data_IF_256614591148
#
_entry.id   IF_256614591148
#
_cell.length_a   1.000
_cell.length_b   1.000
_cell.length_c   1.000
_cell.angle_alpha   90.00
_cell.angle_beta   90.00
_cell.angle_gamma   90.00
#
_symmetry.space_group_name_H-M   'P 1'
#
loop_
_entity.id
_entity.type
_entity.pdbx_description
1 polymer ?
#
# COMPACT_ATOMS: atom_id res chain seq x y z
N UNK A 1 -1.96 -4.36 5.17
CA UNK A 1 -2.77 -3.50 5.46
C UNK A 1 -3.27 -3.64 6.69
N UNK A 2 -4.40 -4.06 6.32
CA UNK A 2 -5.79 -4.55 7.69
C UNK A 2 -4.87 -5.71 8.53
N UNK A 3 -4.34 -6.82 7.71
CA UNK A 3 -3.31 -7.78 8.44
C UNK A 3 -1.98 -7.09 9.73
N UNK A 4 -1.99 -5.80 9.07
CA UNK A 4 -0.87 -5.32 9.83
C UNK A 4 -1.37 -4.55 10.98
N UNK A 5 -2.19 -4.23 10.96
CA UNK A 5 -3.07 -3.57 12.30
C UNK A 5 -3.25 -4.56 13.58
N UNK A 6 -3.25 -4.09 14.86
CA UNK A 6 -4.40 -4.73 15.98
C UNK A 6 -5.52 -4.16 15.91
N UNK A 7 -5.98 -3.26 15.39
CA UNK A 7 -7.09 -2.20 15.58
C UNK A 7 -8.29 -3.22 14.15
N UNK A 8 -9.52 -3.28 14.97
CA UNK A 8 -10.66 -3.75 13.57
C UNK A 8 -10.91 -2.51 12.79
N UNK A 9 -11.23 -2.65 11.63
CA UNK A 9 -11.23 -1.22 10.61
C UNK A 9 -12.48 -1.62 10.00
N UNK A 10 -13.80 -1.33 9.77
CA UNK A 10 -14.52 -1.09 9.00
C UNK A 10 -14.27 -1.15 7.60
N UNK A 11 -14.87 -1.91 6.60
CA UNK A 11 -14.18 -1.04 5.11
C UNK A 11 -15.54 -1.58 4.29
N UNK A 12 -15.76 0.04 3.95
CA UNK A 12 -16.61 0.41 3.16
C UNK A 12 -16.46 1.12 1.80
N UNK A 13 -17.46 0.95 0.77
CA UNK A 13 -17.41 1.46 -0.69
C UNK A 13 -17.84 2.94 -0.96
N UNK A 14 -16.63 3.82 -1.51
CA UNK A 14 -17.32 4.84 -1.62
C UNK A 14 -16.94 5.19 -3.08
N UNK A 15 -18.85 5.36 -3.56
CA UNK A 15 -18.54 5.37 -4.92
C UNK A 15 -17.70 6.69 -6.03
N UNK A 16 -17.34 7.75 -5.05
CA UNK A 16 -16.73 8.48 -5.54
C UNK A 16 -15.03 8.37 -6.09
N UNK A 17 -14.76 7.49 -5.29
CA UNK A 17 -13.34 6.46 -5.31
C UNK A 17 -13.53 5.51 -6.52
N UNK A 18 -14.74 5.38 -7.02
CA UNK A 18 -15.07 3.90 -8.34
C UNK A 18 -14.52 4.22 -9.40
N UNK A 19 -13.89 3.65 -10.17
CA UNK A 19 -13.49 4.24 -11.56
C UNK A 19 -14.79 3.70 -12.65
N UNK A 20 -14.86 4.42 -13.60
CA UNK A 20 -16.10 3.85 -14.52
C UNK A 20 -15.64 3.18 -15.72
N UNK A 21 -14.29 2.66 -15.17
CA UNK A 21 -14.17 1.22 -16.32
C UNK A 21 -13.12 0.76 -15.60
N UNK A 22 -12.56 -0.29 -15.19
CA UNK A 22 -12.18 -1.30 -13.81
C UNK A 22 -11.34 -2.19 -14.87
N UNK A 23 -10.21 -2.28 -14.69
CA UNK A 23 -9.56 -3.59 -15.48
C UNK A 23 -9.44 -4.91 -14.17
N UNK A 24 -10.30 -6.03 -14.38
CA UNK A 24 -10.62 -6.74 -13.50
C UNK A 24 -8.63 -7.38 -12.86
N UNK A 25 -8.08 -7.84 -13.08
CA UNK A 25 -6.68 -8.55 -13.44
C UNK A 25 -5.52 -7.65 -13.82
N UNK A 26 -4.66 -7.33 -13.64
CA UNK A 26 -3.77 -7.14 -14.51
C UNK A 26 -2.14 -7.01 -13.36
N UNK A 27 -1.13 -8.61 -14.13
CA UNK A 27 -0.04 -8.82 -13.99
C UNK A 27 0.95 -8.35 -15.16
N UNK A 28 2.25 -8.38 -14.56
CA UNK A 28 3.45 -7.99 -15.29
C UNK A 28 4.63 -9.71 -15.72
N UNK A 29 4.71 -10.03 -16.89
CA UNK A 29 5.68 -10.56 -16.68
C UNK A 29 7.09 -10.25 -16.89
N UNK A 30 8.11 -10.03 -16.00
CA UNK A 30 9.60 -9.29 -16.14
C UNK A 30 10.39 -10.48 -16.76
N UNK A 31 10.17 -11.16 -17.19
CA UNK A 31 11.11 -12.45 -17.49
C UNK A 31 12.06 -11.72 -18.37
N UNK A 32 12.03 -10.50 -19.28
CA UNK A 32 12.88 -9.89 -20.55
C UNK A 32 13.58 -9.18 -19.74
N UNK A 33 13.25 -8.39 -18.35
CA UNK A 33 13.74 -7.11 -17.69
C UNK A 33 15.02 -8.24 -17.17
N UNK A 34 14.49 -9.36 -16.57
CA UNK A 34 15.68 -9.97 -15.88
C UNK A 34 16.81 -10.35 -16.75
N UNK A 35 16.39 -11.40 -17.67
CA UNK A 35 17.01 -11.50 -18.85
C UNK A 35 18.24 -10.55 -19.39
N UNK A 36 18.21 -9.22 -19.61
CA UNK A 36 18.69 -8.30 -20.20
C UNK A 36 19.92 -7.45 -18.87
N UNK A 37 19.42 -7.83 -17.81
CA UNK A 37 19.71 -6.93 -16.58
C UNK A 37 20.12 -7.65 -15.15
N UNK A 38 19.33 -9.00 -15.56
CA UNK A 38 19.94 -9.96 -13.92
C UNK A 38 19.22 -8.62 -12.72
N UNK A 39 18.32 -7.98 -13.20
CA UNK A 39 17.46 -7.65 -12.54
C UNK A 39 16.47 -8.34 -11.48
N UNK A 40 16.02 -8.43 -10.22
CA UNK A 40 15.15 -8.86 -10.09
C UNK A 40 14.58 -8.35 -8.26
N UNK A 41 13.49 -8.36 -7.67
CA UNK A 41 12.89 -8.01 -6.73
C UNK A 41 13.51 -8.07 -5.30
N UNK A 42 13.71 -7.25 -4.60
CA UNK A 42 14.56 -7.34 -3.77
C UNK A 42 13.90 -7.28 -2.09
N UNK A 43 13.04 -6.26 -2.35
CA UNK A 43 11.44 -6.05 -1.30
C UNK A 43 10.36 -6.83 -1.66
N UNK A 44 9.97 -7.88 -0.74
CA UNK A 44 8.44 -8.33 -0.59
C UNK A 44 7.39 -7.48 -0.75
N UNK A 45 6.67 -7.63 -1.39
CA UNK A 45 5.87 -6.71 -0.98
C UNK A 45 4.77 -6.71 0.58
N UNK A 46 5.21 -7.65 1.31
CA UNK A 46 4.65 -7.25 3.19
C UNK A 46 5.60 -6.78 3.75
N UNK A 47 6.85 -6.75 3.52
CA UNK A 47 7.84 -5.56 3.36
C UNK A 47 7.78 -3.93 3.45
N UNK A 48 7.47 -3.74 2.26
CA UNK A 48 7.18 -2.47 1.18
C UNK A 48 5.74 -1.84 2.15
N UNK A 49 4.73 -2.59 2.35
CA UNK A 49 3.72 -2.19 3.12
C UNK A 49 3.66 -1.96 4.71
N UNK A 50 4.59 -2.78 5.33
CA UNK A 50 5.00 -2.47 6.41
C UNK A 50 5.56 -1.50 6.85
N UNK A 51 6.66 -1.18 5.98
CA UNK A 51 7.07 0.08 6.23
C UNK A 51 7.11 1.26 5.94
N UNK A 52 5.83 1.28 4.79
CA UNK A 52 4.75 1.94 4.55
C UNK A 52 4.25 2.62 5.70
N UNK A 53 3.81 1.74 6.31
CA UNK A 53 2.59 1.75 7.93
C UNK A 53 3.70 2.63 8.52
N UNK A 54 4.83 1.95 8.94
CA UNK A 54 5.14 2.47 10.21
C UNK A 54 5.98 3.95 9.63
N UNK A 55 6.09 4.16 9.06
CA UNK A 55 6.54 5.64 8.34
C UNK A 55 5.00 6.57 8.19
N UNK A 56 3.75 5.95 7.85
CA UNK A 56 3.01 7.11 8.34
C UNK A 56 2.50 6.96 10.25
N UNK A 57 2.95 5.74 10.65
CA UNK A 57 2.69 5.99 12.28
C UNK A 57 3.18 7.22 12.97
N UNK A 58 4.78 6.98 12.47
CA UNK A 58 5.98 8.04 12.53
C UNK A 58 5.73 9.59 12.52
N UNK A 59 5.06 9.75 11.21
CA UNK A 59 4.62 11.21 10.47
C UNK A 59 3.55 11.51 11.78
N UNK A 60 2.56 11.04 11.69
CA UNK A 60 1.08 10.84 12.52
C UNK A 60 1.34 11.29 14.15
N UNK A 61 2.03 10.83 14.74
CA UNK A 61 2.77 10.64 15.92
C UNK A 61 3.47 11.94 16.06
N UNK A 62 3.85 12.43 15.28
CA UNK A 62 5.07 13.63 15.07
C UNK A 62 4.21 14.87 15.35
N UNK A 63 2.89 14.77 14.41
CA UNK A 63 1.45 16.03 14.56
C UNK A 63 0.80 15.86 15.64
N UNK A 64 1.30 16.43 17.11
CA UNK A 64 0.23 16.77 18.41
C UNK A 64 -1.26 17.21 17.97
N UNK A 65 -1.94 16.60 18.49
CA UNK A 65 -3.15 16.82 18.46
C UNK A 65 -3.69 18.21 17.79
N UNK A 66 -3.87 18.54 16.41
CA UNK A 66 -4.74 20.17 16.22
C UNK A 66 -5.92 20.13 16.58
N UNK A 67 -6.35 21.02 17.61
CA UNK A 67 -7.67 20.79 18.29
C UNK A 67 -8.61 20.40 17.14
N UNK A 68 -10.13 19.28 17.48
CA UNK A 68 -11.01 19.20 17.04
C UNK A 68 -11.90 20.75 17.43
N UNK A 69 -11.24 21.33 16.32
CA UNK A 69 -12.61 23.18 15.99
C UNK A 69 -13.52 22.57 15.10
#
# INVERSE_FOLDING_TARGET
LLDLTDMPIDVAIDPARLRPSDVPVSYCDNQRLVAATGWQPEIDLRTSLKDLLDTWRKQVSKQEPNERK
#
